data_IF_920745344471
#
_entry.id   IF_920745344471
#
_cell.length_a   1.000
_cell.length_b   1.000
_cell.length_c   1.000
_cell.angle_alpha   90.00
_cell.angle_beta   90.00
_cell.angle_gamma   90.00
#
_symmetry.space_group_name_H-M   'P 1'
#
loop_
_entity.id
_entity.type
_entity.pdbx_description
1 polymer ?
#
# COMPACT_ATOMS: atom_id res chain seq x y z
N UNK A 1 -1.47 -22.73 -13.91
CA UNK A 1 -0.32 -21.57 -12.95
C UNK A 1 -1.29 -20.05 -13.07
N UNK A 2 -1.11 -19.92 -11.37
CA UNK A 2 -1.58 -18.88 -10.74
C UNK A 2 0.05 -18.33 -11.12
N UNK A 3 -0.33 -16.75 -11.76
CA UNK A 3 0.76 -16.37 -12.31
C UNK A 3 1.14 -15.26 -10.94
N UNK A 4 2.68 -15.20 -10.50
CA UNK A 4 3.44 -14.57 -9.82
C UNK A 4 2.72 -13.20 -9.30
N UNK A 5 2.03 -12.40 -10.13
CA UNK A 5 1.34 -11.41 -10.40
C UNK A 5 0.01 -11.01 -9.44
N UNK A 6 -0.63 -12.61 -9.51
CA UNK A 6 -1.91 -12.48 -8.43
C UNK A 6 -1.34 -12.56 -7.01
N UNK A 7 -0.55 -13.40 -6.96
CA UNK A 7 -0.21 -13.37 -5.37
C UNK A 7 0.06 -12.37 -5.12
N UNK A 8 1.11 -11.13 -5.63
CA UNK A 8 1.62 -10.07 -5.56
C UNK A 8 0.80 -8.88 -5.09
N UNK A 9 -0.73 -9.26 -6.09
CA UNK A 9 -1.46 -8.72 -5.87
C UNK A 9 -2.24 -8.62 -4.80
N UNK A 10 -2.99 -9.74 -4.20
CA UNK A 10 -3.70 -10.07 -3.52
C UNK A 10 -2.81 -9.76 -2.13
N UNK A 11 -1.40 -9.50 -2.03
CA UNK A 11 -0.51 -8.93 -0.84
C UNK A 11 -0.38 -7.66 -0.87
N UNK A 12 -0.87 -6.99 -1.87
CA UNK A 12 -0.83 -5.86 -2.15
C UNK A 12 -2.09 -4.92 -1.92
N UNK A 13 -2.95 -5.65 -2.23
CA UNK A 13 -4.29 -5.51 -1.85
C UNK A 13 -5.04 -5.78 -0.43
N UNK A 14 -4.47 -6.67 0.06
CA UNK A 14 -4.27 -6.76 1.54
C UNK A 14 -3.90 -5.62 2.65
N UNK A 15 -2.58 -5.35 2.33
CA UNK A 15 -2.17 -4.34 3.09
C UNK A 15 -2.59 -3.00 2.80
N UNK A 16 -2.71 -2.75 1.14
CA UNK A 16 -3.64 -1.94 0.82
C UNK A 16 -5.09 -1.26 1.78
N UNK A 17 -5.39 -2.52 1.94
CA UNK A 17 -7.06 -2.48 2.95
C UNK A 17 -6.56 -2.15 4.14
N UNK A 18 -5.57 -2.75 4.89
CA UNK A 18 -4.83 -2.67 6.53
C UNK A 18 -5.01 -1.48 6.13
N UNK A 19 -3.89 -0.49 5.63
CA UNK A 19 -3.76 0.81 5.83
C UNK A 19 -4.65 1.96 5.51
N UNK A 20 -6.17 1.38 4.91
CA UNK A 20 -6.90 2.28 4.38
C UNK A 20 -7.83 1.81 5.96
N UNK A 21 -8.05 0.71 6.38
CA UNK A 21 -8.51 0.78 7.63
C UNK A 21 -8.13 0.99 8.96
N UNK A 22 -6.81 1.07 8.81
CA UNK A 22 -5.64 1.88 9.74
C UNK A 22 -6.01 3.67 9.97
N UNK A 23 -5.72 4.09 8.10
CA UNK A 23 -6.56 5.28 7.85
C UNK A 23 -7.82 6.34 8.54
N UNK A 24 -8.66 5.28 8.51
CA UNK A 24 -9.75 5.50 8.78
C UNK A 24 -9.94 5.73 10.13
N UNK A 25 -9.67 4.56 11.10
CA UNK A 25 -9.53 4.57 12.17
C UNK A 25 -8.59 5.77 12.88
N UNK A 26 -7.55 6.37 12.20
CA UNK A 26 -6.32 7.33 12.83
C UNK A 26 -7.73 8.50 12.08
N UNK A 27 -8.59 8.57 11.51
CA UNK A 27 -9.29 9.64 11.15
C UNK A 27 -10.46 10.41 11.88
N UNK A 28 -10.98 9.24 12.72
CA UNK A 28 -11.70 9.02 13.54
C UNK A 28 -11.21 9.44 15.19
N UNK A 29 -10.25 9.18 15.29
CA UNK A 29 -8.85 9.57 16.13
C UNK A 29 -8.66 11.29 16.02
N UNK A 30 -8.66 12.36 16.96
CA UNK A 30 -8.67 13.15 16.97
C UNK A 30 -6.92 13.91 17.72
N UNK A 31 -6.38 12.78 18.60
CA UNK A 31 -5.42 12.81 18.58
C UNK A 31 -4.32 13.53 17.95
N UNK A 32 -2.99 14.23 17.98
CA UNK A 32 -2.47 14.95 16.98
C UNK A 32 -1.19 13.59 16.69
N UNK A 33 -0.58 12.70 17.78
CA UNK A 33 -0.10 11.53 17.53
C UNK A 33 -0.82 10.88 16.66
N UNK A 34 -2.57 10.90 16.16
CA UNK A 34 -3.16 10.23 15.34
C UNK A 34 -2.90 11.38 13.84
N UNK A 35 -3.13 12.36 14.08
CA UNK A 35 -2.83 13.29 12.60
C UNK A 35 -1.23 12.62 11.68
N UNK A 36 -0.33 12.45 12.91
CA UNK A 36 0.70 12.33 11.96
C UNK A 36 1.13 11.18 11.38
N UNK A 37 0.46 10.08 12.50
CA UNK A 37 0.71 8.52 12.10
C UNK A 37 -0.69 8.70 10.76
N UNK A 38 -1.55 8.99 10.39
CA UNK A 38 -2.53 9.09 9.50
C UNK A 38 -1.73 9.80 8.25
N UNK A 39 -1.19 10.72 8.31
CA UNK A 39 -0.35 11.18 7.37
C UNK A 39 0.62 10.01 6.70
N UNK A 40 1.85 9.44 7.77
CA UNK A 40 2.50 8.08 7.24
C UNK A 40 1.90 7.39 6.33
N UNK A 41 0.53 6.92 7.46
CA UNK A 41 -0.30 5.71 5.81
C UNK A 41 -1.06 6.58 4.67
N UNK A 42 -1.41 7.81 4.51
CA UNK A 42 -1.81 8.60 3.77
C UNK A 42 -0.27 8.31 2.63
N UNK A 43 0.53 8.92 3.14
CA UNK A 43 2.40 8.95 2.11
C UNK A 43 2.27 7.22 1.43
N UNK A 44 1.93 6.40 2.28
CA UNK A 44 2.17 5.08 1.55
C UNK A 44 1.52 4.28 0.70
N UNK A 45 -0.06 4.77 1.26
CA UNK A 45 -0.97 4.77 0.07
C UNK A 45 -0.99 5.30 -1.37
N UNK A 46 -0.58 6.78 -0.81
CA UNK A 46 0.09 7.28 -1.98
C UNK A 46 0.89 6.88 -3.15
N UNK A 47 2.06 6.31 -2.41
CA UNK A 47 3.14 5.77 -3.14
C UNK A 47 2.69 4.11 -4.08
N UNK A 48 1.80 3.39 -3.13
CA UNK A 48 1.12 2.57 -3.92
C UNK A 48 0.09 2.53 -4.99
N UNK A 49 -0.43 3.54 -4.97
CA UNK A 49 -1.05 4.09 -5.95
C UNK A 49 -0.08 4.65 -7.02
N UNK A 50 1.36 5.51 -6.80
CA UNK A 50 1.96 5.90 -7.88
C UNK A 50 2.70 4.46 -8.34
N UNK A 51 2.57 3.63 -7.33
CA UNK A 51 3.63 2.23 -8.30
C UNK A 51 2.11 1.89 -9.44
N UNK A 52 1.10 1.82 -8.94
CA UNK A 52 -0.23 0.91 -9.76
C UNK A 52 -1.20 1.63 -10.66
N UNK A 53 -0.45 3.52 -10.63
CA UNK A 53 -1.18 4.20 -11.74
C UNK A 53 -0.92 3.56 -13.30
N UNK A 54 -0.01 2.63 -13.23
CA UNK A 54 0.10 2.58 -14.90
C UNK A 54 -1.09 1.16 -15.07
N UNK A 55 -1.47 0.73 -13.86
CA UNK A 55 -2.56 -0.24 -13.88
C UNK A 55 -1.57 -1.54 -13.95
N UNK A 56 -2.70 -2.66 -13.08
CA UNK A 56 -1.80 -4.00 -12.94
C UNK A 56 -1.53 -4.50 -14.35
N UNK A 57 -2.29 -4.61 -15.43
CA UNK A 57 -2.11 -4.90 -16.58
C UNK A 57 -0.33 -4.21 -16.91
N UNK A 58 0.28 -3.52 -16.61
CA UNK A 58 1.26 -2.73 -16.77
C UNK A 58 2.54 -3.05 -15.68
N UNK A 59 2.45 -3.69 -14.88
CA UNK A 59 3.13 -4.35 -13.92
C UNK A 59 4.34 -5.22 -14.60
N UNK A 60 5.12 -4.16 -14.90
CA UNK A 60 6.74 -4.74 -15.61
C UNK A 60 7.49 -5.02 -13.89
N UNK A 61 8.41 -6.23 -14.20
CA UNK A 61 9.51 -6.60 -13.17
C UNK A 61 10.00 -5.46 -11.89
N UNK A 62 10.35 -4.55 -12.98
CA UNK A 62 10.89 -3.30 -12.23
C UNK A 62 9.46 -2.66 -10.84
N UNK A 63 8.24 -2.69 -11.32
CA UNK A 63 7.16 -2.28 -10.89
C UNK A 63 7.13 -3.45 -9.98
N UNK A 64 6.84 -4.36 -9.59
CA UNK A 64 6.83 -6.24 -8.59
C UNK A 64 7.75 -5.58 -7.66
N UNK A 65 9.38 -5.63 -8.07
CA UNK A 65 9.87 -5.10 -7.37
C UNK A 65 9.97 -3.85 -6.71
N UNK A 66 9.69 -2.63 -6.62
CA UNK A 66 9.29 -1.83 -6.35
C UNK A 66 8.06 -2.02 -5.22
N UNK A 67 6.92 -3.22 -5.72
CA UNK A 67 5.77 -3.27 -5.02
C UNK A 67 6.25 -3.93 -3.68
N UNK A 68 7.10 -5.43 -3.92
CA UNK A 68 7.99 -6.06 -3.42
C UNK A 68 8.71 -5.28 -2.11
N UNK A 69 9.65 -4.64 -2.07
CA UNK A 69 10.11 -3.74 -1.13
C UNK A 69 9.05 -2.70 -0.27
N UNK A 70 8.33 -2.17 -1.15
CA UNK A 70 7.10 -1.42 -0.39
C UNK A 70 6.27 -2.51 0.90
N UNK A 71 6.24 -3.28 0.44
CA UNK A 71 5.68 -5.21 1.33
C UNK A 71 6.53 -5.34 2.34
N UNK A 72 7.83 -5.46 2.06
CA UNK A 72 9.07 -5.77 3.59
C UNK A 72 9.17 -4.46 3.97
N UNK A 73 8.93 -3.31 3.68
CA UNK A 73 8.91 -2.11 4.61
C UNK A 73 7.81 -2.42 5.68
N UNK A 74 8.49 -2.84 6.71
CA UNK A 74 8.32 -3.10 7.95
C UNK A 74 8.02 -1.88 8.44
N UNK A 75 7.63 -0.82 9.43
CA UNK A 75 7.54 0.08 9.76
C UNK A 75 7.29 -0.06 11.40
#
# INVERSE_FOLDING_TARGET
MLDKTDELRDRVEARKHQLLSKYNELKADSRHEAAETRTRVKARLDELEAHLKAGWAKVNDDVRTKLNRWLERDD
#
